data_IF_114338396549
#
_entry.id   IF_114338396549
#
_cell.length_a   1.000
_cell.length_b   1.000
_cell.length_c   1.000
_cell.angle_alpha   90.00
_cell.angle_beta   90.00
_cell.angle_gamma   90.00
#
_symmetry.space_group_name_H-M   'P 1'
#
loop_
_entity.id
_entity.type
_entity.pdbx_description
1 polymer ?
#
# COMPACT_ATOMS: atom_id res chain seq x y z
N UNK A 1 -46.52 16.42 -11.09
CA UNK A 1 -46.76 15.07 -12.09
C UNK A 1 -45.84 14.05 -11.58
N UNK A 2 -45.98 13.03 -11.28
CA UNK A 2 -45.07 11.76 -10.53
C UNK A 2 -43.71 11.97 -10.98
N UNK A 3 -42.88 11.86 -9.99
CA UNK A 3 -41.94 11.45 -10.43
C UNK A 3 -41.58 9.58 -10.15
N UNK A 4 -41.02 9.21 -11.57
CA UNK A 4 -40.46 7.69 -11.27
C UNK A 4 -39.02 7.73 -10.76
N UNK A 5 -38.78 7.26 -9.92
CA UNK A 5 -37.29 7.30 -9.05
C UNK A 5 -36.47 6.35 -10.26
N UNK A 6 -35.23 7.09 -10.72
CA UNK A 6 -34.47 5.85 -11.72
C UNK A 6 -33.71 4.29 -11.14
N UNK A 7 -34.01 4.54 -9.65
CA UNK A 7 -33.47 3.38 -9.07
C UNK A 7 -34.62 3.13 -7.80
N UNK A 8 -35.01 1.94 -7.53
CA UNK A 8 -35.72 1.62 -6.24
C UNK A 8 -35.08 0.05 -5.60
N UNK A 9 -35.40 0.12 -4.44
CA UNK A 9 -35.14 -0.76 -3.34
C UNK A 9 -36.80 -1.87 -3.21
N UNK A 10 -37.31 -2.70 -3.35
CA UNK A 10 -38.83 -3.36 -3.13
C UNK A 10 -38.17 -4.82 -2.00
N UNK A 11 -39.54 -4.82 -1.00
CA UNK A 11 -39.57 -5.76 0.20
C UNK A 11 -40.20 -7.63 -0.78
N UNK A 12 -40.89 -6.77 -1.40
CA UNK A 12 -41.44 -8.45 -2.16
C UNK A 12 -41.85 -7.90 -3.65
N UNK A 13 -41.65 -8.98 -4.53
CA UNK A 13 -42.13 -9.19 -5.94
C UNK A 13 -43.56 -9.87 -5.64
N UNK A 14 -44.31 -9.41 -6.48
CA UNK A 14 -45.93 -10.25 -6.54
C UNK A 14 -46.01 -10.48 -8.18
N UNK A 15 -46.05 -11.99 -7.68
CA UNK A 15 -45.95 -12.43 -9.33
C UNK A 15 -47.45 -12.51 -9.75
N UNK A 16 -48.03 -11.48 -10.80
CA UNK A 16 -49.58 -12.19 -11.25
C UNK A 16 -49.72 -12.04 -12.69
N UNK A 17 -50.64 -11.33 -13.44
CA UNK A 17 -50.36 -11.08 -14.99
C UNK A 17 -49.69 -9.90 -15.30
N UNK A 18 -49.46 -8.84 -14.12
CA UNK A 18 -48.39 -7.98 -14.16
C UNK A 18 -47.61 -8.02 -12.65
N UNK A 19 -46.69 -8.13 -12.66
CA UNK A 19 -45.41 -7.89 -11.72
C UNK A 19 -45.63 -6.43 -10.89
N UNK A 20 -45.89 -6.72 -9.60
CA UNK A 20 -46.05 -5.68 -8.75
C UNK A 20 -44.77 -5.75 -7.44
N UNK A 21 -44.70 -4.68 -7.41
CA UNK A 21 -43.25 -4.49 -6.34
C UNK A 21 -43.82 -3.76 -5.16
N UNK A 22 -43.74 -4.42 -3.62
CA UNK A 22 -44.08 -3.66 -2.26
C UNK A 22 -43.21 -3.65 -1.48
N UNK A 23 -43.48 -2.18 -0.67
CA UNK A 23 -42.51 -1.65 0.03
C UNK A 23 -41.31 -1.16 -0.70
N UNK A 24 -41.88 -0.54 -1.31
CA UNK A 24 -41.07 0.18 -2.44
C UNK A 24 -40.08 1.05 -2.15
N UNK A 25 -39.28 1.60 -2.03
CA UNK A 25 -38.06 2.88 -1.47
C UNK A 25 -37.33 3.22 -2.79
N UNK A 26 -37.26 4.72 -2.86
CA UNK A 26 -36.26 5.56 -4.08
C UNK A 26 -34.98 5.43 -3.04
N UNK A 27 -34.14 4.90 -3.88
CA UNK A 27 -32.65 5.13 -3.35
C UNK A 27 -31.67 5.82 -4.76
N UNK A 28 -30.58 5.86 -3.86
CA UNK A 28 -29.24 6.46 -4.82
C UNK A 28 -28.42 5.54 -5.07
N UNK A 29 -27.89 5.43 -6.40
CA UNK A 29 -27.00 4.16 -7.00
C UNK A 29 -25.62 4.17 -6.60
N UNK A 30 -25.23 5.10 -5.89
CA UNK A 30 -24.12 5.50 -4.83
C UNK A 30 -23.88 4.36 -3.79
N UNK A 31 -25.25 4.74 -2.64
CA UNK A 31 -25.25 3.77 -1.80
C UNK A 31 -25.18 2.41 -2.19
N UNK A 32 -25.47 1.74 -3.14
CA UNK A 32 -25.86 0.16 -3.75
C UNK A 32 -24.59 -0.24 -4.15
N UNK A 33 -23.84 1.33 -4.63
CA UNK A 33 -21.98 0.11 -4.57
C UNK A 33 -21.12 0.16 -3.52
N UNK A 34 -21.31 1.42 -2.63
CA UNK A 34 -20.90 1.40 -0.91
C UNK A 34 -20.93 0.23 -0.35
N UNK A 35 -22.82 -0.26 -0.52
CA UNK A 35 -22.68 -1.08 0.95
C UNK A 35 -23.04 -2.54 0.29
N UNK A 36 -23.12 -2.22 -1.48
CA UNK A 36 -23.00 -4.08 -2.36
C UNK A 36 -21.69 -4.26 -2.79
N UNK A 37 -20.14 -3.82 -2.71
CA UNK A 37 -19.08 -3.65 -3.98
C UNK A 37 -19.06 -4.82 -4.90
N UNK A 38 -19.28 -6.24 -3.97
CA UNK A 38 -19.34 -7.16 -4.89
C UNK A 38 -20.48 -7.40 -6.08
N UNK A 39 -21.60 -6.59 -5.99
CA UNK A 39 -22.57 -6.84 -6.95
C UNK A 39 -23.16 -5.49 -7.62
N UNK A 40 -22.32 -4.36 -7.52
CA UNK A 40 -22.72 -3.18 -7.84
C UNK A 40 -21.40 -2.18 -8.18
N UNK A 41 -21.50 -1.77 -8.93
CA UNK A 41 -20.31 -0.74 -9.68
C UNK A 41 -20.79 0.25 -10.41
N UNK A 42 -20.40 1.80 -9.95
CA UNK A 42 -20.75 2.75 -10.72
C UNK A 42 -19.79 3.16 -12.36
N UNK A 43 -20.88 2.80 -13.13
CA UNK A 43 -20.44 3.39 -14.69
C UNK A 43 -20.03 4.97 -14.29
N UNK A 44 -18.79 5.64 -13.87
CA UNK A 44 -18.77 6.88 -14.47
C UNK A 44 -18.76 7.07 -15.66
N UNK A 45 -19.16 8.00 -16.49
CA UNK A 45 -19.43 8.47 -17.74
C UNK A 45 -17.67 8.83 -18.34
N UNK A 46 -17.48 7.91 -19.63
CA UNK A 46 -16.61 8.16 -19.71
C UNK A 46 -15.61 7.04 -19.18
N UNK A 47 -15.49 6.17 -17.86
CA UNK A 47 -14.36 5.00 -18.28
C UNK A 47 -15.01 3.37 -18.71
N UNK A 48 -14.19 3.75 -20.02
CA UNK A 48 -14.07 2.54 -20.60
C UNK A 48 -13.53 1.48 -19.93
N UNK A 49 -13.66 0.13 -20.19
CA UNK A 49 -12.97 -1.20 -20.00
C UNK A 49 -11.42 -1.15 -19.92
N UNK A 50 -11.49 -0.06 -20.49
CA UNK A 50 -9.89 0.24 -21.34
C UNK A 50 -9.00 0.98 -20.43
N UNK A 51 -10.00 2.05 -19.75
CA UNK A 51 -9.57 3.29 -19.20
C UNK A 51 -9.01 2.80 -17.95
N UNK A 52 -10.23 1.99 -17.36
CA UNK A 52 -9.74 0.83 -16.08
C UNK A 52 -8.99 0.29 -16.08
N UNK A 53 -8.42 -0.54 -17.26
CA UNK A 53 -7.11 -1.30 -17.69
C UNK A 53 -6.25 -0.42 -17.85
N UNK A 54 -6.06 0.55 -18.11
CA UNK A 54 -4.62 1.59 -17.99
C UNK A 54 -4.57 2.49 -17.20
N UNK A 55 -5.56 2.61 -15.95
CA UNK A 55 -5.69 3.14 -14.71
C UNK A 55 -4.53 2.14 -14.13
N UNK A 56 -5.18 0.68 -13.92
CA UNK A 56 -4.70 -0.67 -13.11
C UNK A 56 -2.92 -0.44 -13.39
N UNK A 57 -2.91 -0.28 -14.81
CA UNK A 57 -1.24 -0.68 -15.24
C UNK A 57 -0.38 0.73 -15.03
N UNK A 58 -1.33 1.79 -14.80
CA UNK A 58 -0.40 3.20 -14.33
C UNK A 58 -0.12 2.99 -13.00
N UNK A 59 -0.74 2.55 -12.22
CA UNK A 59 -0.84 2.46 -10.28
C UNK A 59 -0.03 1.42 -10.39
N UNK A 60 0.50 0.37 -11.45
CA UNK A 60 0.90 -0.79 -10.80
C UNK A 60 2.24 -0.19 -11.05
N UNK A 61 2.64 0.07 -12.52
CA UNK A 61 4.06 0.88 -12.81
C UNK A 61 4.25 1.74 -11.62
N UNK A 62 3.38 2.57 -11.45
CA UNK A 62 4.09 3.97 -9.95
C UNK A 62 4.18 3.09 -9.32
N UNK A 63 3.54 2.00 -8.62
CA UNK A 63 3.70 0.89 -7.35
C UNK A 63 4.80 0.66 -6.89
N UNK A 64 5.67 -0.07 -8.51
CA UNK A 64 6.96 -0.36 -8.63
C UNK A 64 8.13 0.54 -8.30
N UNK A 65 7.64 1.25 -9.66
CA UNK A 65 9.08 2.82 -9.32
C UNK A 65 9.11 3.16 -7.63
N UNK A 66 7.55 3.57 -6.86
CA UNK A 66 7.90 3.95 -5.54
C UNK A 66 8.71 2.51 -4.63
N UNK A 67 8.79 1.06 -5.09
CA UNK A 67 9.32 -0.08 -4.30
C UNK A 67 11.04 0.11 -4.23
N UNK A 68 11.00 0.20 -5.61
CA UNK A 68 12.56 0.22 -6.36
C UNK A 68 13.19 1.33 -5.50
N UNK A 69 12.95 2.68 -5.22
CA UNK A 69 13.74 3.65 -5.01
C UNK A 69 13.81 3.63 -2.92
N UNK A 70 12.36 3.16 -2.46
CA UNK A 70 12.34 2.58 -1.03
C UNK A 70 13.42 1.70 -1.00
N UNK A 71 14.25 0.16 -1.93
CA UNK A 71 14.61 -0.03 -1.41
C UNK A 71 16.15 0.14 -1.80
N UNK A 72 16.36 0.96 -2.70
CA UNK A 72 17.90 1.80 -3.14
C UNK A 72 18.16 2.20 -1.77
N UNK A 73 17.61 3.35 -1.68
CA UNK A 73 17.76 3.37 0.19
C UNK A 73 18.40 3.22 1.33
N UNK A 74 17.11 2.34 1.32
CA UNK A 74 17.53 1.08 2.36
C UNK A 74 18.53 0.29 2.60
N UNK A 75 19.36 0.02 1.11
CA UNK A 75 20.60 -0.62 0.73
C UNK A 75 22.00 0.61 1.33
N UNK A 76 21.21 1.61 0.67
CA UNK A 76 22.19 2.44 0.93
C UNK A 76 22.88 3.10 2.75
N UNK A 77 21.58 2.93 2.91
CA UNK A 77 21.52 2.92 4.73
C UNK A 77 22.42 2.39 5.69
N UNK A 78 21.37 0.73 4.81
CA UNK A 78 22.19 -0.36 5.25
C UNK A 78 23.90 -0.34 5.06
N UNK A 79 24.19 0.37 3.89
CA UNK A 79 25.97 -0.19 3.68
C UNK A 79 26.33 1.49 4.21
N UNK A 80 26.29 2.23 4.62
CA UNK A 80 26.00 3.34 5.65
C UNK A 80 26.08 2.61 7.12
N UNK A 81 25.51 2.17 7.36
CA UNK A 81 25.12 1.63 8.61
C UNK A 81 26.28 0.16 9.31
N UNK A 82 26.83 -0.62 8.11
CA UNK A 82 27.57 -1.59 7.71
C UNK A 82 29.42 -1.20 7.36
N UNK A 83 29.10 0.39 7.29
CA UNK A 83 30.71 0.65 7.40
C UNK A 83 30.69 1.06 8.50
N UNK A 84 32.28 0.49 8.88
CA UNK A 84 33.02 0.53 10.24
C UNK A 84 33.22 1.21 10.70
N UNK A 85 32.64 2.53 11.40
CA UNK A 85 32.60 3.61 12.59
C UNK A 85 34.07 3.22 12.88
N UNK A 86 35.19 3.66 12.18
CA UNK A 86 36.61 3.81 12.30
C UNK A 86 37.04 3.03 13.64
N UNK A 87 37.66 2.01 13.88
CA UNK A 87 38.04 1.47 14.90
C UNK A 87 37.99 2.22 15.94
N UNK A 88 37.13 2.46 17.12
CA UNK A 88 37.45 3.19 18.20
C UNK A 88 37.67 2.38 19.28
N UNK A 89 39.47 2.73 19.49
CA UNK A 89 39.94 1.63 20.80
C UNK A 89 39.17 2.24 22.46
N UNK A 90 38.02 1.44 22.21
CA UNK A 90 37.31 1.32 23.72
C UNK A 90 38.00 0.72 24.67
N UNK A 91 38.59 1.87 25.10
CA UNK A 91 39.70 1.23 26.57
C UNK A 91 39.23 0.99 27.81
N UNK A 92 38.87 -0.42 27.93
CA UNK A 92 38.29 -0.57 29.24
C UNK A 92 39.21 -0.60 30.29
N UNK A 93 38.48 0.26 31.39
CA UNK A 93 38.84 0.35 32.65
C UNK A 93 39.50 -0.96 33.32
N UNK A 94 40.77 -1.36 33.34
CA UNK A 94 41.31 -2.13 34.44
C UNK A 94 42.37 -2.97 33.15
N UNK A 95 42.08 -2.88 31.93
CA UNK A 95 42.69 -3.61 31.10
C UNK A 95 44.30 -2.96 30.82
N UNK A 96 45.53 -3.44 31.57
CA UNK A 96 46.90 -2.75 31.59
C UNK A 96 47.20 -3.28 29.62
N UNK A 97 47.39 -2.18 29.13
CA UNK A 97 48.24 -2.36 28.03
C UNK A 97 49.39 -3.26 27.68
N UNK A 98 49.40 -4.70 26.64
CA UNK A 98 50.44 -5.54 27.06
C UNK A 98 51.66 -4.62 26.47
N UNK A 99 52.79 -5.18 27.60
CA UNK A 99 54.09 -4.80 27.59
C UNK A 99 54.79 -4.10 26.30
N UNK A 100 54.64 -2.95 25.88
CA UNK A 100 56.14 -3.31 24.55
C UNK A 100 57.36 -3.56 25.25
N UNK A 101 57.39 -4.31 25.09
CA UNK A 101 58.94 -5.28 25.01
C UNK A 101 60.12 -3.95 24.33
N UNK A 102 60.41 -2.74 25.03
CA UNK A 102 61.33 -1.92 24.25
C UNK A 102 62.54 -2.59 24.09
N UNK A 103 63.00 -2.73 22.79
CA UNK A 103 64.40 -2.32 22.27
C UNK A 103 65.54 -2.98 22.52
N UNK A 104 66.44 -3.68 22.41
CA UNK A 104 67.96 -4.21 22.06
C UNK A 104 68.47 -3.83 22.90
N UNK A 105 69.24 -5.07 23.53
CA UNK A 105 70.89 -4.85 24.02
C UNK A 105 71.85 -5.55 23.22
N UNK A 106 72.62 -4.87 22.77
CA UNK A 106 73.96 -4.93 21.71
C UNK A 106 74.53 -6.05 23.02
N UNK A 107 76.07 -7.32 22.30
CA UNK A 107 76.75 -7.64 23.29
C UNK A 107 77.19 -9.06 22.89
N UNK A 108 78.38 -9.26 22.16
CA UNK A 108 78.93 -10.43 21.47
C UNK A 108 78.24 -10.83 20.35
#
# INVERSE_FOLDING_TARGET
>A
MGYMPDYVVYHELIMTVKEYMQCVTSVEAAWLAELGPMFYSLKEAGSTRIEKRLQSIRKARNMEEELKQASSELSGIERTARSPAGSTRIAEPGKVPASVRSSARFGM
#
